data_IF_939370078172
#
_entry.id   IF_939370078172
#
_cell.length_a   1.000
_cell.length_b   1.000
_cell.length_c   1.000
_cell.angle_alpha   90.00
_cell.angle_beta   90.00
_cell.angle_gamma   90.00
#
_symmetry.space_group_name_H-M   'P 1'
#
loop_
_entity.id
_entity.type
_entity.pdbx_description
1 polymer ?
#
# COMPACT_ATOMS: atom_id res chain seq x y z
N UNK A 1 -50.84 26.44 -3.80
CA UNK A 1 -50.59 24.52 -4.51
C UNK A 1 -49.45 23.81 -3.97
N UNK A 2 -49.34 23.81 -2.80
CA UNK A 2 -47.65 23.50 -2.47
C UNK A 2 -47.23 22.58 -3.04
N UNK A 3 -46.18 22.47 -3.80
CA UNK A 3 -45.55 21.72 -4.43
C UNK A 3 -44.75 20.57 -2.96
N UNK A 4 -45.36 19.39 -2.63
CA UNK A 4 -44.36 18.80 -2.04
C UNK A 4 -42.88 18.19 -3.07
N UNK A 5 -42.01 18.29 -2.69
CA UNK A 5 -40.95 18.15 -3.19
C UNK A 5 -41.04 16.49 -2.55
N UNK A 6 -41.19 15.14 -3.43
CA UNK A 6 -40.66 13.70 -2.78
C UNK A 6 -39.49 13.93 -2.69
N UNK A 7 -39.00 13.58 -1.28
CA UNK A 7 -37.29 13.26 -1.42
C UNK A 7 -37.53 11.91 -1.23
N UNK A 8 -36.93 11.31 -2.77
CA UNK A 8 -37.10 9.84 -2.59
C UNK A 8 -35.95 9.52 -2.13
N UNK A 9 -35.87 9.10 -0.78
CA UNK A 9 -34.96 8.01 0.10
C UNK A 9 -34.16 6.97 -0.49
N UNK A 10 -33.22 7.05 -1.11
CA UNK A 10 -32.59 6.03 -1.78
C UNK A 10 -32.38 5.27 -0.95
N UNK A 11 -32.94 3.87 -0.69
CA UNK A 11 -32.59 3.18 0.07
C UNK A 11 -31.47 2.61 0.08
N UNK A 12 -30.43 2.59 1.01
CA UNK A 12 -29.27 2.06 1.00
C UNK A 12 -29.21 0.70 0.49
N UNK A 13 -28.20 0.35 -0.24
CA UNK A 13 -27.70 -1.33 -0.58
C UNK A 13 -27.33 -1.85 0.42
N UNK A 14 -27.88 -3.11 0.64
CA UNK A 14 -27.59 -4.08 1.40
C UNK A 14 -26.25 -5.08 0.97
N UNK A 15 -25.68 -5.16 1.45
CA UNK A 15 -24.07 -5.74 1.26
C UNK A 15 -23.81 -7.33 2.38
N UNK A 16 -23.64 -8.20 1.96
CA UNK A 16 -23.33 -9.22 2.53
C UNK A 16 -22.27 -9.98 2.32
N UNK A 17 -21.40 -10.48 3.37
CA UNK A 17 -20.55 -11.89 3.42
C UNK A 17 -20.68 -12.92 3.68
N UNK A 18 -20.04 -14.14 3.09
CA UNK A 18 -20.71 -15.29 3.27
C UNK A 18 -20.42 -15.63 5.14
N UNK A 19 -19.15 -15.38 5.48
CA UNK A 19 -18.66 -15.47 6.91
C UNK A 19 -19.42 -14.16 8.30
N UNK A 20 -20.43 -13.88 7.32
CA UNK A 20 -21.46 -12.60 8.57
C UNK A 20 -21.30 -11.30 7.99
N UNK A 21 -20.02 -10.71 8.03
CA UNK A 21 -20.04 -9.10 7.69
C UNK A 21 -21.12 -8.67 6.89
N UNK A 22 -21.63 -7.81 7.40
CA UNK A 22 -22.85 -7.03 6.52
C UNK A 22 -23.02 -5.53 7.02
N UNK A 23 -22.74 -5.03 5.79
CA UNK A 23 -23.25 -3.65 5.86
C UNK A 23 -24.38 -2.53 5.21
N UNK A 24 -24.85 -1.11 5.03
CA UNK A 24 -25.82 -1.24 4.56
C UNK A 24 -24.76 0.44 3.59
N UNK A 25 -24.20 0.24 2.54
CA UNK A 25 -23.89 0.80 1.65
C UNK A 25 -24.72 2.28 1.00
N UNK A 26 -24.44 3.11 0.50
CA UNK A 26 -24.60 4.41 0.03
C UNK A 26 -23.48 5.00 -0.48
N UNK A 27 -23.35 4.99 -1.83
CA UNK A 27 -22.03 4.84 -2.60
C UNK A 27 -21.18 5.09 -1.94
N UNK A 28 -20.36 5.58 -1.54
CA UNK A 28 -18.74 5.58 -1.05
C UNK A 28 -18.86 5.35 0.54
N UNK A 29 -20.22 5.77 1.21
CA UNK A 29 -20.24 5.13 2.66
C UNK A 29 -20.93 4.09 2.81
N UNK A 30 -20.70 4.18 4.41
CA UNK A 30 -21.29 2.51 4.81
C UNK A 30 -21.88 3.36 5.99
N UNK A 31 -23.31 3.18 6.34
CA UNK A 31 -24.16 3.93 7.12
C UNK A 31 -24.50 2.90 8.62
N UNK A 32 -23.88 2.12 8.14
CA UNK A 32 -23.87 0.58 9.52
C UNK A 32 -23.19 -0.51 9.16
N UNK A 33 -22.31 -1.36 9.89
CA UNK A 33 -21.78 -2.18 9.61
C UNK A 33 -22.23 -3.42 10.80
N UNK A 34 -22.05 -4.85 10.22
CA UNK A 34 -22.36 -5.78 11.33
C UNK A 34 -21.74 -7.67 11.09
N UNK A 35 -21.53 -7.38 12.51
CA UNK A 35 -21.69 -9.02 12.39
C UNK A 35 -21.98 -10.27 12.99
N UNK A 36 -22.45 -10.92 12.25
CA UNK A 36 -23.19 -12.35 12.11
C UNK A 36 -24.62 -11.47 12.72
N UNK A 37 -25.19 -10.60 12.39
CA UNK A 37 -25.96 -9.87 12.75
C UNK A 37 -26.57 -8.76 13.43
N UNK A 38 -25.34 -8.71 14.40
CA UNK A 38 -25.31 -7.36 15.61
C UNK A 38 -24.60 -6.64 15.08
N UNK A 39 -25.07 -5.49 14.92
CA UNK A 39 -24.43 -3.88 14.53
C UNK A 39 -23.21 -4.00 15.22
N UNK A 40 -22.05 -3.45 14.86
CA UNK A 40 -21.12 -2.73 15.69
C UNK A 40 -20.86 -1.37 16.03
N UNK A 41 -20.77 -1.26 17.08
CA UNK A 41 -21.13 0.10 17.80
C UNK A 41 -20.37 1.23 17.57
N UNK A 42 -21.36 2.21 16.47
CA UNK A 42 -21.06 3.49 15.85
C UNK A 42 -19.90 3.13 14.76
N UNK A 43 -20.09 1.81 14.28
CA UNK A 43 -19.34 1.47 13.20
C UNK A 43 -19.81 1.72 11.86
N UNK A 44 -19.25 3.27 10.92
CA UNK A 44 -19.49 4.16 9.98
C UNK A 44 -18.65 4.15 9.52
N UNK A 45 -18.73 4.26 7.75
CA UNK A 45 -17.31 4.55 7.01
C UNK A 45 -18.28 5.38 6.03
N UNK A 46 -16.94 6.85 6.64
CA UNK A 46 -16.91 8.18 5.62
C UNK A 46 -15.89 8.04 4.74
N UNK A 47 -16.51 8.88 3.43
CA UNK A 47 -15.41 9.04 2.20
C UNK A 47 -15.44 10.53 1.96
N UNK A 48 -13.89 11.41 2.24
CA UNK A 48 -14.34 12.77 2.07
C UNK A 48 -12.77 13.26 1.18
N UNK A 49 -12.87 14.32 0.58
CA UNK A 49 -11.93 14.89 -0.36
C UNK A 49 -11.39 16.00 0.39
N UNK A 50 -10.07 16.14 0.86
CA UNK A 50 -9.74 17.17 1.67
C UNK A 50 -8.03 17.80 1.32
N UNK A 51 -8.04 18.94 2.36
CA UNK A 51 -7.03 19.78 1.42
C UNK A 51 -5.95 19.40 2.15
N UNK A 52 -4.59 18.73 1.78
CA UNK A 52 -3.63 18.24 2.43
C UNK A 52 -3.00 18.94 3.34
N UNK A 53 -3.21 20.70 3.56
CA UNK A 53 -2.31 21.52 4.41
C UNK A 53 -3.16 22.22 5.30
N UNK A 54 -4.55 21.57 4.90
CA UNK A 54 -5.91 22.03 5.95
C UNK A 54 -6.80 21.89 6.90
N UNK A 55 -6.59 20.37 6.06
CA UNK A 55 -7.43 19.23 6.88
C UNK A 55 -9.43 19.55 6.96
N UNK A 56 -9.07 20.51 6.03
CA UNK A 56 -10.93 20.79 5.90
C UNK A 56 -11.07 20.08 4.40
N UNK A 57 -12.59 20.86 4.20
CA UNK A 57 -13.29 19.68 2.91
C UNK A 57 -12.38 20.88 1.49
N UNK A 58 -11.93 19.77 0.56
CA UNK A 58 -11.45 20.44 -0.83
C UNK A 58 -12.90 20.32 -1.58
N UNK A 59 -12.74 22.01 -2.73
CA UNK A 59 -13.82 22.02 -3.31
C UNK A 59 -12.92 21.65 -4.77
N UNK A 60 -14.15 21.52 -5.93
CA UNK A 60 -13.36 21.12 -6.66
C UNK A 60 -13.20 19.84 -7.28
N UNK A 61 -13.57 18.79 -6.83
CA UNK A 61 -13.17 17.43 -7.12
C UNK A 61 -14.54 16.67 -6.93
N UNK A 62 -14.46 15.95 -7.71
CA UNK A 62 -15.73 15.00 -7.76
C UNK A 62 -15.17 13.22 -7.18
N UNK A 63 -16.03 12.53 -6.55
CA UNK A 63 -16.08 11.20 -5.95
C UNK A 63 -16.84 10.48 -6.21
N UNK A 64 -16.65 9.74 -6.99
CA UNK A 64 -17.39 8.27 -7.60
C UNK A 64 -16.68 7.12 -6.65
N UNK A 65 -17.60 5.96 -6.62
CA UNK A 65 -17.32 5.06 -6.30
C UNK A 65 -18.85 3.97 -5.28
N UNK A 66 -18.42 2.92 -5.00
CA UNK A 66 -19.33 2.13 -4.71
C UNK A 66 -19.20 1.31 -3.92
N UNK A 67 -19.11 0.27 -3.21
CA UNK A 67 -19.24 -0.90 -2.11
C UNK A 67 -19.92 -2.18 -2.76
N UNK A 68 -18.83 -3.17 -2.89
CA UNK A 68 -19.61 -4.47 -3.31
C UNK A 68 -19.25 -5.38 -2.23
N UNK A 69 -19.86 -6.49 -2.38
CA UNK A 69 -19.65 -7.78 -1.30
C UNK A 69 -19.07 -9.37 -2.31
N UNK A 70 -17.36 -9.35 -2.09
CA UNK A 70 -17.14 -10.46 -2.69
C UNK A 70 -15.72 -10.99 -1.89
N UNK A 71 -15.91 -12.29 -1.76
CA UNK A 71 -14.52 -12.31 -1.64
C UNK A 71 -14.17 -12.84 -0.28
N UNK A 72 -14.96 -12.70 0.81
CA UNK A 72 -15.29 -12.64 2.11
C UNK A 72 -15.05 -11.38 2.39
N UNK A 73 -14.88 -10.24 2.02
CA UNK A 73 -14.50 -8.63 2.03
C UNK A 73 -15.87 -8.01 1.66
N UNK A 74 -15.89 -6.53 2.10
CA UNK A 74 -16.94 -5.49 1.51
C UNK A 74 -15.30 -4.38 0.46
N UNK A 75 -15.68 -4.38 -0.34
CA UNK A 75 -14.56 -4.20 -1.40
C UNK A 75 -15.46 -2.54 -1.63
N UNK A 76 -14.67 -1.32 -1.72
CA UNK A 76 -14.89 0.05 -2.28
C UNK A 76 -13.56 0.20 -3.22
N UNK A 77 -14.44 0.61 -4.44
CA UNK A 77 -13.92 1.18 -5.50
C UNK A 77 -14.13 2.11 -6.05
N UNK A 78 -13.45 3.06 -6.66
CA UNK A 78 -14.06 4.14 -6.83
C UNK A 78 -12.74 5.63 -7.76
N UNK A 79 -12.94 6.44 -7.66
CA UNK A 79 -12.34 7.32 -8.60
C UNK A 79 -12.64 8.95 -8.05
N UNK A 80 -11.56 9.60 -7.87
CA UNK A 80 -11.40 11.09 -7.59
C UNK A 80 -11.22 11.96 -9.10
N UNK A 81 -11.94 13.05 -9.38
CA UNK A 81 -11.69 13.50 -10.57
C UNK A 81 -11.50 14.58 -10.31
N UNK A 82 -10.67 15.55 -10.63
CA UNK A 82 -10.31 17.02 -10.24
C UNK A 82 -10.76 17.94 -11.41
N UNK A 83 -12.06 19.08 -11.22
CA UNK A 83 -12.35 19.80 -12.06
C UNK A 83 -11.05 20.69 -12.90
N UNK A 84 -11.90 21.09 -13.99
CA UNK A 84 -10.77 22.09 -14.53
C UNK A 84 -9.52 21.64 -15.52
N UNK A 85 -8.92 21.85 -15.59
CA UNK A 85 -7.71 21.35 -16.34
C UNK A 85 -6.31 22.18 -15.61
N UNK A 86 -6.07 22.94 -14.31
CA UNK A 86 -4.52 23.19 -13.50
C UNK A 86 -4.68 21.86 -12.93
N UNK A 87 -3.32 21.87 -12.62
CA UNK A 87 -2.50 20.62 -11.45
C UNK A 87 -3.28 21.04 -10.30
N UNK A 88 -3.58 20.36 -9.54
CA UNK A 88 -4.02 19.98 -8.32
C UNK A 88 -3.67 18.58 -7.46
N UNK A 89 -3.21 18.93 -5.78
CA UNK A 89 -3.13 18.22 -5.31
C UNK A 89 -4.77 17.81 -4.04
N UNK A 90 -4.85 17.01 -3.58
CA UNK A 90 -5.92 16.78 -2.76
C UNK A 90 -5.89 15.16 -2.20
N UNK A 91 -6.25 14.90 -0.76
CA UNK A 91 -6.19 13.83 -0.34
C UNK A 91 -7.71 13.03 0.14
N UNK A 92 -7.75 11.75 -0.40
CA UNK A 92 -8.82 11.04 0.01
C UNK A 92 -8.90 10.77 0.85
N UNK A 93 -9.45 10.78 2.14
CA UNK A 93 -10.17 10.11 3.36
C UNK A 93 -11.07 9.61 3.40
N UNK A 94 -10.54 7.83 3.63
CA UNK A 94 -11.79 7.02 4.06
C UNK A 94 -11.77 6.75 5.41
N UNK A 95 -12.61 7.15 6.41
CA UNK A 95 -12.63 7.24 7.73
C UNK A 95 -13.74 6.12 8.42
N UNK A 96 -13.32 5.75 9.09
CA UNK A 96 -14.04 3.92 9.77
C UNK A 96 -13.85 4.54 11.22
N UNK A 97 -15.55 5.24 11.55
CA UNK A 97 -15.67 5.76 12.76
C UNK A 97 -16.70 4.26 13.48
N UNK A 98 -15.95 4.75 15.13
CA UNK A 98 -15.87 4.11 15.87
C UNK A 98 -14.84 3.16 16.11
N UNK A 99 -13.68 3.10 15.43
CA UNK A 99 -12.35 2.17 15.33
C UNK A 99 -11.65 2.81 16.23
N UNK A 100 -10.69 1.93 16.47
CA UNK A 100 -9.36 2.61 16.96
C UNK A 100 -8.72 1.67 16.91
N UNK A 101 -7.25 2.13 16.64
CA UNK A 101 -6.12 1.38 16.11
C UNK A 101 -5.37 0.26 17.46
N UNK A 102 -5.32 -0.68 17.36
CA UNK A 102 -4.71 -1.45 17.99
C UNK A 102 -2.94 -1.95 17.92
N UNK A 103 -2.05 -0.48 18.03
CA UNK A 103 -0.79 -1.47 17.93
C UNK A 103 -0.20 -1.66 19.10
N UNK A 104 0.97 -2.04 19.16
CA UNK A 104 1.87 -2.52 19.91
C UNK A 104 3.36 -2.43 19.68
N UNK A 105 4.23 -2.78 20.97
CA UNK A 105 5.65 -3.04 20.43
C UNK A 105 5.98 -4.45 20.79
N UNK A 106 7.12 -4.43 19.83
CA UNK A 106 7.51 -6.00 19.45
C UNK A 106 7.61 -6.84 21.22
N UNK A 107 8.05 -5.72 22.05
CA UNK A 107 8.41 -6.05 23.36
C UNK A 107 7.06 -6.39 24.70
N UNK A 108 6.08 -5.14 24.21
CA UNK A 108 5.58 -5.16 25.34
C UNK A 108 3.91 -6.21 24.69
N UNK A 109 3.15 -5.99 23.14
CA UNK A 109 2.69 -6.72 22.84
C UNK A 109 2.39 -6.96 21.32
N UNK A 110 3.09 -8.69 21.02
CA UNK A 110 3.75 -8.83 19.77
C UNK A 110 2.67 -9.05 18.98
N UNK A 111 1.63 -9.04 19.24
CA UNK A 111 0.08 -9.83 18.51
C UNK A 111 -0.70 -8.73 18.17
N UNK A 112 0.01 -7.26 18.16
CA UNK A 112 -0.55 -6.44 17.40
C UNK A 112 0.07 -5.81 16.61
N UNK A 113 -0.34 -4.89 15.83
CA UNK A 113 0.53 -4.53 14.53
C UNK A 113 1.66 -3.62 15.35
N UNK A 114 2.89 -3.72 15.12
CA UNK A 114 4.14 -2.48 15.64
C UNK A 114 3.62 -1.71 15.03
N UNK A 115 4.00 -0.70 16.09
CA UNK A 115 3.56 1.36 15.85
C UNK A 115 4.42 1.58 14.62
N UNK A 116 5.60 1.15 14.30
CA UNK A 116 6.57 1.39 13.32
C UNK A 116 6.34 0.90 12.05
N UNK A 117 5.47 -0.02 11.64
CA UNK A 117 5.52 -0.33 10.65
C UNK A 117 3.71 0.13 10.19
N UNK A 118 3.54 1.24 11.34
CA UNK A 118 1.80 2.02 10.20
C UNK A 118 2.18 2.50 9.21
N UNK A 119 1.34 3.01 8.08
CA UNK A 119 1.44 3.26 7.20
C UNK A 119 2.41 2.61 6.24
N UNK A 120 3.48 1.52 6.86
CA UNK A 120 4.67 0.61 5.43
C UNK A 120 4.01 -0.30 5.25
N UNK A 121 3.47 -0.88 6.01
CA UNK A 121 2.10 -1.94 5.74
C UNK A 121 0.72 -1.48 4.84
N UNK A 122 0.15 -2.21 4.16
CA UNK A 122 -1.36 -1.96 2.99
C UNK A 122 -2.05 -1.81 3.92
N UNK A 123 -2.19 -2.13 5.37
CA UNK A 123 -3.28 -3.14 5.82
C UNK A 123 -3.21 -2.89 7.76
N UNK A 124 -4.38 -2.72 8.64
CA UNK A 124 -4.64 -2.13 9.52
C UNK A 124 -5.59 -3.17 10.33
N UNK A 125 -5.41 -3.56 11.78
CA UNK A 125 -6.64 -4.18 12.20
C UNK A 125 -7.23 -2.93 13.00
N UNK A 126 -8.79 -2.84 12.99
CA UNK A 126 -9.46 -2.07 13.58
C UNK A 126 -10.13 -2.40 14.74
N UNK A 127 -10.06 -1.93 15.88
CA UNK A 127 -11.12 -2.22 16.89
C UNK A 127 -12.23 -1.47 17.37
N UNK A 128 -13.02 -2.05 17.27
CA UNK A 128 -14.58 -1.80 17.50
C UNK A 128 -15.13 -2.30 18.77
N UNK A 129 -16.05 -1.58 19.82
CA UNK A 129 -16.63 -2.14 20.82
C UNK A 129 -15.27 -3.17 22.11
N UNK A 130 -13.94 -2.49 21.57
CA UNK A 130 -13.04 -3.34 22.59
C UNK A 130 -12.56 -4.65 21.78
N UNK A 131 -12.79 -5.29 20.69
CA UNK A 131 -12.34 -6.02 19.84
C UNK A 131 -11.81 -5.75 18.81
N UNK A 132 -10.79 -6.66 18.20
CA UNK A 132 -10.08 -6.65 16.99
C UNK A 132 -10.70 -7.29 15.85
N UNK A 133 -11.76 -6.61 15.11
CA UNK A 133 -13.08 -7.23 14.88
C UNK A 133 -13.41 -7.40 13.26
N UNK A 134 -12.45 -5.83 12.98
CA UNK A 134 -12.76 -5.73 11.31
C UNK A 134 -11.12 -5.35 11.10
N UNK A 135 -10.88 -5.83 9.91
CA UNK A 135 -9.57 -5.07 9.20
C UNK A 135 -9.49 -3.94 7.98
N UNK A 136 -9.05 -2.91 7.88
CA UNK A 136 -9.08 -2.40 6.63
C UNK A 136 -7.63 -2.19 6.26
N UNK A 137 -7.65 -2.66 4.76
CA UNK A 137 -6.63 -2.79 3.73
C UNK A 137 -6.28 -1.89 2.21
N UNK A 138 -5.81 -2.04 1.54
CA UNK A 138 -5.48 -1.73 0.47
C UNK A 138 -5.18 -2.75 -0.44
N UNK A 139 -5.70 -2.92 -1.50
CA UNK A 139 -5.32 -4.24 -2.87
C UNK A 139 -3.82 -3.89 -2.80
N UNK A 140 -3.02 -5.24 -2.96
CA UNK A 140 -1.33 -5.06 -3.28
C UNK A 140 -1.40 -4.68 -5.20
N UNK A 141 -2.18 -4.71 -6.17
CA UNK A 141 -2.45 -5.00 -7.43
C UNK A 141 -3.04 -3.46 -6.78
N UNK A 142 -3.25 -2.41 -6.24
CA UNK A 142 -4.03 -1.20 -6.34
C UNK A 142 -3.00 -0.47 -5.49
N UNK A 143 -1.64 0.04 -6.26
CA UNK A 143 -0.32 0.74 -5.43
C UNK A 143 -0.82 2.43 -5.65
N UNK A 144 -0.97 2.67 -4.16
CA UNK A 144 -1.06 4.18 -3.59
C UNK A 144 -0.74 4.85 -2.71
N UNK A 145 0.34 5.85 -2.71
CA UNK A 145 0.69 6.71 -1.53
C UNK A 145 -0.19 6.67 -0.53
N UNK A 146 -0.18 5.75 0.28
CA UNK A 146 -1.10 6.19 1.50
C UNK A 146 -0.60 6.19 2.91
N UNK A 147 -1.83 6.56 3.98
CA UNK A 147 -1.15 6.65 5.48
C UNK A 147 -2.44 6.43 6.12
N UNK A 148 -1.91 5.59 6.83
CA UNK A 148 -3.12 4.71 8.57
C UNK A 148 -2.75 6.23 9.38
N UNK A 149 -4.23 6.80 9.96
CA UNK A 149 -4.27 7.63 11.08
C UNK A 149 -4.89 7.32 12.02
N UNK A 150 -5.04 7.46 13.31
CA UNK A 150 -5.79 7.20 14.30
C UNK A 150 -6.43 8.65 14.80
N UNK A 151 -7.52 8.95 15.08
CA UNK A 151 -8.02 10.15 15.93
C UNK A 151 -9.43 9.28 17.35
N UNK A 152 -9.57 10.45 17.73
CA UNK A 152 -10.50 9.95 18.66
C UNK A 152 -12.02 9.22 18.24
N UNK A 153 -12.01 7.86 18.47
CA UNK A 153 -13.33 7.58 18.11
C UNK A 153 -13.37 6.90 16.39
N UNK A 154 -11.96 6.90 15.71
CA UNK A 154 -11.85 7.08 13.97
C UNK A 154 -10.59 6.41 13.82
N UNK A 155 -10.42 5.68 12.68
CA UNK A 155 -9.44 5.29 11.85
C UNK A 155 -9.47 5.88 10.66
N UNK A 156 -8.90 6.60 9.85
CA UNK A 156 -8.22 6.51 8.67
C UNK A 156 -7.59 6.16 7.63
N UNK A 157 -8.10 5.60 6.79
CA UNK A 157 -6.96 5.82 5.44
C UNK A 157 -7.03 6.38 4.58
N UNK A 158 -5.59 7.43 4.46
CA UNK A 158 -5.63 8.20 3.56
C UNK A 158 -5.14 8.37 2.59
N UNK A 159 -5.35 9.02 1.14
CA UNK A 159 -4.60 8.49 -0.15
C UNK A 159 -4.24 9.98 -0.52
N UNK A 160 -2.70 10.10 -0.70
CA UNK A 160 -2.10 11.22 -1.29
C UNK A 160 -2.61 11.24 -3.14
N UNK A 161 -2.88 12.23 -3.34
CA UNK A 161 -3.13 12.11 -4.92
C UNK A 161 -2.82 13.65 -5.72
N UNK A 162 -1.90 13.43 -6.57
CA UNK A 162 -1.74 13.84 -7.41
C UNK A 162 -2.68 14.27 -8.81
N UNK A 163 -3.10 15.32 -9.46
CA UNK A 163 -3.76 15.42 -10.33
C UNK A 163 -2.82 16.24 -11.31
N UNK A 164 -3.14 15.99 -12.66
CA UNK A 164 -2.20 16.61 -13.88
C UNK A 164 -3.12 15.97 -14.75
N UNK A 165 -2.77 17.14 -15.87
CA UNK A 165 -3.58 17.01 -17.82
C UNK A 165 -2.13 15.82 -18.09
N UNK A 166 -0.59 15.81 -17.61
CA UNK A 166 0.01 15.61 -18.50
C UNK A 166 0.43 13.96 -18.04
N UNK A 167 -0.84 13.47 -17.31
CA UNK A 167 -0.87 12.13 -16.79
C UNK A 167 -1.30 10.91 -18.18
N UNK A 168 -1.03 9.99 -17.70
CA UNK A 168 -1.49 8.98 -19.49
C UNK A 168 -3.25 9.37 -19.58
N UNK A 169 -3.72 8.88 -20.52
CA UNK A 169 -5.05 9.51 -20.89
C UNK A 169 -6.33 9.13 -19.49
N UNK A 170 -6.15 7.73 -19.22
CA UNK A 170 -6.65 7.37 -18.23
C UNK A 170 -6.73 7.90 -16.89
N UNK A 171 -5.55 8.46 -16.64
CA UNK A 171 -5.70 9.12 -15.57
C UNK A 171 -5.06 10.73 -15.87
N UNK A 172 -5.36 11.08 -16.48
CA UNK A 172 -5.77 12.66 -16.88
C UNK A 172 -6.99 13.83 -16.22
N UNK A 173 -6.51 13.91 -15.27
CA UNK A 173 -7.05 14.92 -13.80
C UNK A 173 -8.00 13.70 -12.64
N UNK A 174 -7.77 12.32 -12.76
CA UNK A 174 -8.36 12.00 -12.29
C UNK A 174 -7.31 10.38 -11.44
N UNK A 175 -7.66 10.23 -10.33
CA UNK A 175 -7.34 9.25 -9.69
C UNK A 175 -8.68 8.09 -8.95
N UNK A 176 -8.01 6.84 -9.53
CA UNK A 176 -8.55 5.83 -9.01
C UNK A 176 -8.66 5.19 -7.63
N UNK A 177 -8.98 4.80 -6.71
CA UNK A 177 -8.99 4.30 -5.27
C UNK A 177 -9.38 2.95 -4.87
N UNK A 178 -8.85 2.04 -4.42
CA UNK A 178 -9.57 0.88 -3.50
C UNK A 178 -9.26 0.36 -2.44
N UNK A 179 -10.06 -0.02 -1.49
CA UNK A 179 -9.96 -0.76 -0.07
C UNK A 179 -10.82 -1.82 0.02
N UNK A 180 -10.22 -2.16 1.17
CA UNK A 180 -11.05 -3.24 1.50
C UNK A 180 -10.85 -3.40 3.17
N UNK A 181 -12.52 -3.87 3.51
CA UNK A 181 -13.29 -4.27 4.88
C UNK A 181 -13.66 -5.78 5.16
N UNK A 182 -12.85 -6.07 5.96
CA UNK A 182 -13.03 -8.07 5.71
C UNK A 182 -13.15 -8.13 8.02
N UNK A 183 -13.72 -9.42 8.16
CA UNK A 183 -14.10 -9.57 9.40
C UNK A 183 -12.50 -9.94 10.04
N UNK A 184 -11.97 -10.06 11.10
CA UNK A 184 -10.72 -10.60 11.44
C UNK A 184 -11.66 -11.47 13.11
N UNK A 185 -10.52 -12.61 13.33
CA UNK A 185 -10.51 -13.29 14.57
C UNK A 185 -9.65 -12.02 16.01
N UNK A 186 -10.87 -11.78 16.64
CA UNK A 186 -9.61 -11.23 17.77
C UNK A 186 -9.57 -11.73 18.74
N UNK A 187 -9.27 -13.26 18.60
CA UNK A 187 -8.15 -13.59 19.39
C UNK A 187 -6.79 -13.75 18.93
N UNK A 188 -6.66 -13.65 17.16
CA UNK A 188 -5.27 -13.54 16.82
C UNK A 188 -5.49 -12.37 16.55
N UNK A 189 -5.65 -11.18 16.99
CA UNK A 189 -5.16 -9.51 16.63
C UNK A 189 -4.69 -9.46 15.72
N UNK A 190 -3.95 -9.01 14.74
CA UNK A 190 -3.07 -8.65 13.72
C UNK A 190 -2.77 -9.46 12.73
N UNK A 191 -2.41 -11.22 13.39
CA UNK A 191 -2.05 -12.22 12.15
C UNK A 191 -3.23 -12.32 11.55
N UNK A 192 -4.68 -12.58 12.55
CA UNK A 192 -5.82 -12.74 11.52
C UNK A 192 -6.07 -11.65 10.15
N UNK A 193 -5.79 -10.20 10.67
CA UNK A 193 -5.93 -9.51 9.55
C UNK A 193 -5.11 -9.98 8.52
N UNK A 194 -3.61 -9.94 8.95
CA UNK A 194 -2.96 -10.56 7.52
C UNK A 194 -3.07 -11.88 7.04
N UNK A 195 -3.66 -12.64 7.71
CA UNK A 195 -4.14 -13.78 7.10
C UNK A 195 -5.68 -13.52 6.26
N UNK A 196 -6.01 -13.06 6.92
CA UNK A 196 -7.39 -12.41 5.91
C UNK A 196 -6.62 -11.72 4.81
N UNK A 197 -5.46 -10.92 4.84
CA UNK A 197 -5.27 -10.24 3.63
C UNK A 197 -4.58 -11.17 2.21
N UNK A 198 -3.68 -12.60 2.32
CA UNK A 198 -3.41 -13.06 2.26
C UNK A 198 -3.95 -14.38 1.65
N UNK A 199 -5.44 -14.60 2.04
CA UNK A 199 -6.66 -15.29 1.34
C UNK A 199 -7.34 -14.19 0.27
N UNK A 200 -7.64 -13.03 0.76
CA UNK A 200 -8.04 -12.00 0.40
C UNK A 200 -7.25 -11.40 -1.44
N UNK A 201 -6.03 -11.78 -1.26
CA UNK A 201 -4.92 -11.63 -2.53
C UNK A 201 -4.03 -12.87 -2.85
N UNK A 202 -4.17 -14.26 -3.09
CA UNK A 202 -2.96 -15.02 -3.04
C UNK A 202 -1.73 -14.75 -4.16
N UNK A 203 -2.87 -14.09 -4.92
CA UNK A 203 -1.58 -14.54 -6.23
C UNK A 203 0.01 -13.29 -5.97
N UNK A 204 -0.54 -12.38 -5.46
CA UNK A 204 1.23 -11.53 -5.04
C UNK A 204 2.16 -12.43 -4.28
N UNK A 205 1.15 -13.42 -2.91
CA UNK A 205 2.52 -13.64 -2.51
C UNK A 205 2.83 -15.14 -2.82
N UNK A 206 2.09 -15.83 -3.99
CA UNK A 206 2.43 -17.43 -4.19
C UNK A 206 3.84 -17.44 -4.54
N UNK A 207 4.60 -18.32 -4.07
CA UNK A 207 6.22 -17.96 -4.07
C UNK A 207 6.41 -18.15 -6.01
N UNK A 208 7.21 -17.26 -6.56
CA UNK A 208 7.79 -17.66 -8.02
C UNK A 208 9.19 -17.96 -7.34
N UNK A 209 9.87 -18.14 -6.57
CA UNK A 209 11.25 -19.18 -5.80
C UNK A 209 11.11 -20.28 -6.67
N UNK A 210 11.68 -20.35 -7.83
CA UNK A 210 12.07 -21.66 -8.52
C UNK A 210 13.04 -22.80 -7.90
N UNK A 211 13.87 -22.25 -6.88
CA UNK A 211 15.00 -23.17 -6.25
C UNK A 211 15.29 -22.77 -4.80
N UNK A 212 14.81 -23.59 -3.79
CA UNK A 212 15.39 -22.79 -2.46
C UNK A 212 16.64 -22.95 -2.11
N UNK A 213 17.14 -21.74 -1.50
CA UNK A 213 18.63 -21.65 -1.07
C UNK A 213 18.75 -20.02 -0.19
N UNK A 214 19.50 -19.52 -0.09
CA UNK A 214 20.19 -18.20 0.46
C UNK A 214 20.43 -17.20 -0.65
N UNK A 215 20.15 -16.32 0.10
CA UNK A 215 20.81 -15.19 -0.83
C UNK A 215 22.38 -15.28 -0.04
N UNK A 216 23.15 -14.76 -1.19
CA UNK A 216 24.87 -14.40 -1.11
C UNK A 216 25.53 -13.56 -1.63
N UNK A 217 25.82 -12.70 -0.81
CA UNK A 217 26.20 -11.27 -0.73
C UNK A 217 27.67 -10.82 -1.11
N UNK A 218 27.91 -10.50 -2.02
CA UNK A 218 29.28 -9.43 -2.39
C UNK A 218 30.49 -10.87 -1.45
N UNK A 219 30.33 -12.04 -1.65
CA UNK A 219 31.38 -12.67 -1.26
C UNK A 219 31.95 -13.93 -2.25
N UNK A 220 32.71 -14.34 -2.65
CA UNK A 220 33.55 -15.44 -3.78
C UNK A 220 32.55 -16.47 -3.08
N UNK A 221 32.35 -17.48 -4.25
CA UNK A 221 31.80 -18.67 -4.33
C UNK A 221 32.53 -19.81 -4.09
N UNK A 222 34.10 -19.39 -3.77
CA UNK A 222 34.49 -20.54 -3.57
C UNK A 222 35.00 -20.81 -2.27
N UNK A 223 34.61 -22.09 -1.43
CA UNK A 223 34.92 -22.85 0.05
C UNK A 223 33.54 -22.34 0.82
N UNK A 224 32.68 -22.34 0.11
CA UNK A 224 31.39 -22.14 1.07
C UNK A 224 31.38 -23.31 1.81
N UNK A 225 31.08 -23.01 3.36
CA UNK A 225 30.78 -23.62 3.62
C UNK A 225 29.45 -24.12 3.73
N UNK A 226 28.88 -25.39 3.59
CA UNK A 226 27.40 -25.89 3.35
C UNK A 226 26.62 -25.11 2.07
N UNK A 227 27.32 -25.68 0.90
CA UNK A 227 27.06 -24.49 -0.40
C UNK A 227 25.55 -25.41 -0.83
N UNK A 228 24.88 -25.85 -0.68
CA UNK A 228 23.14 -26.18 -0.60
C UNK A 228 22.64 -25.68 -0.06
N UNK A 229 22.85 -24.83 0.67
CA UNK A 229 22.04 -23.94 1.37
C UNK A 229 22.24 -22.66 0.73
N UNK A 230 22.63 -22.58 -0.48
CA UNK A 230 22.50 -21.07 -1.01
C UNK A 230 22.47 -21.68 -2.13
N UNK A 231 21.65 -20.65 -3.15
CA UNK A 231 21.08 -20.88 -4.35
C UNK A 231 21.39 -19.34 -5.10
N UNK A 232 21.29 -18.55 -4.66
CA UNK A 232 21.35 -16.83 -5.12
C UNK A 232 22.65 -16.13 -5.06
N UNK A 233 23.84 -16.00 -5.71
CA UNK A 233 24.74 -15.66 -5.66
C UNK A 233 25.01 -14.22 -6.57
N UNK A 234 24.62 -13.18 -5.50
CA UNK A 234 24.69 -11.37 -5.80
C UNK A 234 25.78 -11.07 -6.61
N UNK A 235 26.32 -11.66 -8.19
CA UNK A 235 27.16 -11.65 -8.75
C UNK A 235 27.34 -10.92 -10.31
N UNK A 236 28.44 -10.72 -11.12
CA UNK A 236 28.31 -10.26 -12.12
C UNK A 236 28.85 -9.25 -12.97
N UNK A 237 28.72 -8.62 -13.71
CA UNK A 237 28.31 -9.37 -14.86
C UNK A 237 29.64 -10.62 -15.56
N UNK A 238 31.48 -10.48 -14.86
CA UNK A 238 31.77 -11.67 -15.07
C UNK A 238 31.50 -12.86 -13.87
N UNK A 239 32.08 -14.12 -14.25
CA UNK A 239 32.51 -15.19 -13.10
C UNK A 239 30.73 -16.07 -13.32
N UNK A 240 30.01 -15.92 -13.73
CA UNK A 240 28.96 -16.80 -13.78
C UNK A 240 28.92 -18.05 -14.86
N UNK A 241 30.34 -18.99 -14.80
CA UNK A 241 30.09 -19.91 -15.77
C UNK A 241 30.54 -20.83 -14.30
N UNK A 242 31.41 -20.24 -12.72
CA UNK A 242 31.90 -20.51 -11.54
C UNK A 242 30.34 -20.86 -11.00
N UNK A 243 29.61 -20.23 -11.24
CA UNK A 243 28.04 -19.91 -10.42
C UNK A 243 27.53 -21.17 -10.88
N UNK A 244 27.35 -21.36 -12.13
CA UNK A 244 27.01 -22.24 -13.18
C UNK A 244 27.13 -23.89 -12.99
N UNK A 245 28.46 -24.10 -12.30
CA UNK A 245 29.28 -25.13 -12.53
C UNK A 245 29.00 -25.67 -10.90
N UNK A 246 28.43 -24.72 -10.00
CA UNK A 246 28.43 -25.32 -9.11
C UNK A 246 26.46 -25.45 -8.85
N UNK A 247 25.58 -25.06 -9.44
CA UNK A 247 24.47 -25.10 -9.86
C UNK A 247 23.71 -23.96 -8.59
N UNK A 248 24.94 -22.85 -8.14
CA UNK A 248 23.95 -21.35 -8.22
C UNK A 248 23.36 -20.85 -9.45
N UNK A 249 22.43 -19.58 -8.65
CA UNK A 249 22.05 -18.58 -10.26
C UNK A 249 22.96 -17.25 -9.69
N UNK A 250 23.04 -16.86 -10.62
CA UNK A 250 23.99 -15.63 -10.62
C UNK A 250 22.92 -14.72 -10.91
N UNK A 251 23.29 -13.60 -10.31
CA UNK A 251 21.97 -12.41 -10.34
C UNK A 251 22.52 -10.93 -10.03
N UNK A 252 23.02 -10.29 -11.29
CA UNK A 252 23.73 -9.28 -11.57
C UNK A 252 22.14 -8.03 -10.56
N UNK A 253 23.34 -7.44 -9.41
CA UNK A 253 22.52 -6.79 -8.91
C UNK A 253 22.77 -4.84 -9.49
N UNK A 254 21.26 -4.15 -9.39
CA UNK A 254 21.41 -2.80 -10.08
C UNK A 254 20.60 -2.16 -9.43
N UNK A 255 21.10 -1.14 -9.14
CA UNK A 255 20.17 -0.04 -8.17
C UNK A 255 18.97 0.67 -9.17
N UNK A 256 17.90 0.46 -9.05
CA UNK A 256 17.09 1.54 -10.01
C UNK A 256 17.11 2.53 -9.96
N UNK A 257 17.52 3.35 -8.76
CA UNK A 257 17.83 4.63 -8.60
C UNK A 257 19.61 5.44 -7.96
N UNK A 258 19.91 4.58 -8.36
CA UNK A 258 21.54 5.23 -8.27
C UNK A 258 22.36 4.16 -8.85
N UNK A 259 23.43 4.76 -9.78
CA UNK A 259 24.59 3.97 -10.67
C UNK A 259 26.14 4.47 -10.16
N UNK A 260 26.45 2.87 -9.62
CA UNK A 260 27.72 2.87 -8.88
C UNK A 260 28.96 3.70 -10.24
N UNK A 261 29.77 4.60 -10.08
CA UNK A 261 30.07 5.45 -10.94
C UNK A 261 31.78 4.90 -10.77
N UNK A 262 32.50 4.42 -11.14
CA UNK A 262 34.03 4.14 -11.27
C UNK A 262 34.19 5.51 -11.49
N UNK A 263 35.32 6.20 -10.48
CA UNK A 263 35.71 7.49 -10.83
C UNK A 263 37.22 7.03 -11.27
N UNK A 264 38.22 8.00 -12.14
CA UNK A 264 38.92 8.03 -12.48
C UNK A 264 40.10 7.58 -10.89
N UNK A 265 41.18 7.43 -10.80
CA UNK A 265 42.08 7.73 -9.89
C UNK A 265 41.67 6.69 -8.78
N UNK A 266 42.79 6.48 -7.89
CA UNK A 266 42.85 5.68 -6.82
C UNK A 266 42.33 6.22 -5.66
N UNK A 267 42.12 7.26 -5.35
CA UNK A 267 41.57 8.51 -4.46
C UNK A 267 39.95 8.96 -4.43
N UNK A 268 38.82 9.03 -3.33
CA UNK A 268 37.48 9.60 -3.30
C UNK A 268 37.80 11.18 -3.22
N UNK A 269 37.21 11.89 -4.13
CA UNK A 269 37.12 13.17 -3.80
C UNK A 269 36.46 13.74 -2.61
N UNK A 270 37.56 14.93 -2.19
CA UNK A 270 37.60 15.32 -0.82
C UNK A 270 36.66 16.40 -0.82
N UNK A 271 36.18 16.84 -1.63
CA UNK A 271 34.95 17.72 -1.46
C UNK A 271 33.71 17.66 -2.34
N UNK A 272 32.76 18.46 -2.10
CA UNK A 272 31.63 17.93 -3.49
C UNK A 272 32.58 19.00 -4.87
N UNK A 273 33.11 19.87 -4.81
CA UNK A 273 33.61 20.57 -6.04
C UNK A 273 34.42 19.80 -6.56
N UNK A 274 35.40 19.21 -5.96
CA UNK A 274 35.97 17.55 -6.85
C UNK A 274 35.15 16.73 -6.87
N UNK A 275 34.18 16.17 -6.66
CA UNK A 275 33.37 15.29 -7.16
C UNK A 275 32.56 15.86 -8.36
N UNK A 276 32.24 16.83 -8.10
CA UNK A 276 31.38 17.43 -9.38
C UNK A 276 32.53 17.62 -10.48
N UNK A 277 33.57 17.95 -10.33
CA UNK A 277 34.93 18.28 -11.85
C UNK A 277 34.78 16.80 -12.61
N UNK A 278 35.10 15.62 -11.31
CA UNK A 278 35.15 14.33 -12.21
C UNK A 278 34.27 13.72 -12.73
N UNK A 279 33.12 14.55 -12.04
CA UNK A 279 31.79 13.62 -12.91
C UNK A 279 31.80 14.22 -14.55
N UNK A 280 32.61 15.32 -14.35
CA UNK A 280 32.17 16.10 -15.62
C UNK A 280 33.22 15.75 -16.70
N UNK A 281 34.54 15.25 -16.14
CA UNK A 281 35.22 14.76 -17.00
C UNK A 281 34.78 13.09 -17.58
N UNK A 282 34.27 12.53 -16.37
CA UNK A 282 33.52 11.34 -16.74
C UNK A 282 32.25 11.66 -18.31
N UNK A 283 31.85 12.28 -17.83
CA UNK A 283 30.64 12.32 -18.53
C UNK A 283 31.28 12.92 -20.30
N UNK A 284 32.22 14.03 -20.14
CA UNK A 284 33.04 13.90 -21.70
C UNK A 284 34.01 12.96 -21.77
N UNK A 285 34.30 11.67 -21.54
CA UNK A 285 34.79 10.74 -21.77
C UNK A 285 33.33 9.26 -22.44
N UNK A 286 32.23 9.43 -22.08
CA UNK A 286 31.31 8.97 -22.22
C UNK A 286 30.62 9.07 -23.83
N UNK A 287 30.67 10.45 -24.15
CA UNK A 287 30.22 10.90 -25.09
C UNK A 287 31.34 11.15 -26.24
N UNK A 288 32.71 11.54 -25.99
CA UNK A 288 33.75 11.52 -26.82
C UNK A 288 34.00 9.93 -27.72
N UNK A 289 33.26 8.53 -27.39
CA UNK A 289 33.14 7.91 -27.37
C UNK A 289 32.08 7.08 -28.39
N UNK A 290 31.25 8.23 -28.57
CA UNK A 290 30.13 7.76 -29.52
C UNK A 290 30.06 8.80 -30.88
#
# INVERSE_FOLDING_TARGET
>A
MAFLAVVSSVAGAQLRTRDGLAATAERTALSSVALDGAELPNARVDVQVVDPGAEAEATGFEVTGEWTAEGGCLRLAGEVRAEGEADRAADLVVRVRGAELALGTMAGDPLLLPAKLLSKLPIVSLRIGGEDCLALALPPDALAIHEFRSGKGFVELRYRFGFTRDARPELQLRAPFRCVLYRTDPQWHFRSALEGYYRLFPQPFEPFIREAGGWFFAAETQDLPNPQHFHYHEGGPAGWQEDDERGLGTYPYQESSSWTISLPGGELPKSYDEAMARFAELEQQVFAVA
#
